data_IF_468560301300
#
_entry.id   IF_468560301300
#
_cell.length_a   1.000
_cell.length_b   1.000
_cell.length_c   1.000
_cell.angle_alpha   90.00
_cell.angle_beta   90.00
_cell.angle_gamma   90.00
#
_symmetry.space_group_name_H-M   'P 1'
#
loop_
_entity.id
_entity.type
_entity.pdbx_description
1 polymer ?
#
# COMPACT_ATOMS: atom_id res chain seq x y z
N UNK A 1 17.21 -5.17 -17.27
CA UNK A 1 15.90 -4.17 -16.51
C UNK A 1 15.80 -4.83 -15.60
N UNK A 2 15.32 -4.62 -14.78
CA UNK A 2 14.15 -5.75 -14.05
C UNK A 2 12.67 -5.48 -14.02
N UNK A 3 12.08 -5.64 -14.84
CA UNK A 3 10.63 -5.57 -14.76
C UNK A 3 10.05 -5.66 -13.54
N UNK A 4 9.50 -4.27 -12.81
CA UNK A 4 8.33 -4.21 -12.00
C UNK A 4 7.91 -5.96 -11.76
N UNK A 5 7.81 -6.48 -10.54
CA UNK A 5 6.92 -7.77 -10.94
C UNK A 5 5.44 -7.60 -10.73
N UNK A 6 4.79 -5.95 -10.96
CA UNK A 6 3.64 -5.56 -11.27
C UNK A 6 3.76 -4.10 -10.33
N UNK A 7 2.30 -3.64 -11.23
CA UNK A 7 2.02 -2.36 -10.28
C UNK A 7 1.00 -2.58 -9.80
N UNK A 8 0.03 -2.14 -8.33
CA UNK A 8 -0.99 -1.91 -7.82
C UNK A 8 -1.32 -0.96 -7.44
N UNK A 9 -2.42 -0.08 -8.14
CA UNK A 9 -2.70 0.99 -8.43
C UNK A 9 -3.82 1.45 -6.98
N UNK A 10 -4.35 1.96 -6.57
CA UNK A 10 -5.52 2.36 -5.64
C UNK A 10 -5.51 3.11 -5.33
N UNK A 11 -7.14 3.61 -6.37
CA UNK A 11 -8.04 4.95 -5.57
C UNK A 11 -8.13 4.83 -3.90
N UNK A 12 -7.52 5.87 -3.42
CA UNK A 12 -7.53 5.20 -1.75
C UNK A 12 -8.73 6.38 -1.55
N UNK A 13 -9.58 5.34 -0.90
CA UNK A 13 -10.72 6.15 -0.18
C UNK A 13 -10.15 6.18 1.41
N UNK A 14 -11.20 7.07 2.03
CA UNK A 14 -10.72 7.38 3.24
C UNK A 14 -10.93 6.59 4.14
N UNK A 15 -11.97 5.68 4.40
CA UNK A 15 -12.84 5.49 5.22
C UNK A 15 -12.82 3.60 5.09
N UNK A 16 -12.33 2.57 4.73
CA UNK A 16 -11.97 1.69 4.76
C UNK A 16 -10.33 0.87 4.30
N UNK A 17 -10.31 -0.51 4.39
CA UNK A 17 -9.88 -1.00 4.15
C UNK A 17 -9.38 -1.32 2.29
N UNK A 18 -8.55 -0.89 1.65
CA UNK A 18 -8.56 -0.76 0.28
C UNK A 18 -8.71 -2.16 -0.47
N UNK A 19 -7.83 -3.10 -0.17
CA UNK A 19 -7.86 -4.27 -0.31
C UNK A 19 -7.50 -5.62 0.86
N UNK A 20 -8.51 -6.84 0.37
CA UNK A 20 -8.78 -7.34 1.34
C UNK A 20 -8.42 -8.90 0.52
N UNK A 21 -7.59 -9.66 1.44
CA UNK A 21 -6.81 -10.96 0.37
C UNK A 21 -7.39 -12.36 1.60
N UNK A 22 -8.27 -13.27 1.20
CA UNK A 22 -8.31 -14.09 2.10
C UNK A 22 -7.73 -14.90 3.04
N UNK A 23 -6.18 -15.35 1.92
CA UNK A 23 -5.53 -15.95 2.69
C UNK A 23 -3.80 -15.16 1.94
N UNK A 24 -3.09 -15.83 1.35
CA UNK A 24 -2.05 -15.26 1.08
C UNK A 24 -1.92 -14.24 0.15
N UNK A 25 -1.18 -12.71 0.63
CA UNK A 25 -0.51 -11.69 -0.49
C UNK A 25 1.01 -11.93 -0.72
N UNK A 26 1.42 -12.44 -1.27
CA UNK A 26 2.79 -12.10 -2.02
C UNK A 26 3.31 -10.84 -2.69
N UNK A 27 3.74 -9.99 -2.28
CA UNK A 27 4.08 -8.81 -3.04
C UNK A 27 5.61 -8.56 -3.24
N UNK A 28 6.30 -8.38 -3.79
CA UNK A 28 7.45 -8.85 -4.11
C UNK A 28 8.24 -8.07 -5.22
N UNK A 29 8.65 -7.08 -5.21
CA UNK A 29 9.51 -6.40 -6.40
C UNK A 29 8.43 -5.43 -6.83
N UNK A 30 7.50 -5.39 -6.64
CA UNK A 30 6.00 -4.78 -7.37
C UNK A 30 6.01 -2.99 -6.77
N UNK A 31 5.48 -2.21 -8.18
CA UNK A 31 5.45 -0.98 -7.40
C UNK A 31 3.76 -0.68 -6.89
N UNK A 32 3.79 -0.05 -5.77
CA UNK A 32 2.71 0.72 -5.33
C UNK A 32 2.14 1.89 -6.36
N UNK A 33 1.17 2.41 -5.97
CA UNK A 33 0.69 3.94 -6.67
C UNK A 33 -0.64 3.89 -6.25
N UNK A 34 -0.60 4.93 -5.07
CA UNK A 34 -1.43 5.47 -4.47
C UNK A 34 -2.09 7.41 -4.92
N UNK A 35 -3.43 6.93 -5.06
CA UNK A 35 -4.01 8.58 -5.95
C UNK A 35 -4.79 8.64 -4.65
N UNK A 36 -5.30 10.26 -3.95
CA UNK A 36 -5.69 10.54 -3.35
C UNK A 36 -6.77 11.61 -3.74
N UNK A 37 -7.81 11.58 -3.46
CA UNK A 37 -9.26 12.21 -4.10
C UNK A 37 -8.90 13.91 -3.58
N UNK A 38 -8.11 14.20 -2.21
CA UNK A 38 -7.53 15.35 -1.60
C UNK A 38 -6.08 14.64 -0.76
N UNK A 39 -5.37 15.89 -0.76
CA UNK A 39 -4.24 15.55 -0.19
C UNK A 39 -4.47 15.26 1.60
N UNK A 40 -3.63 13.85 1.75
CA UNK A 40 -4.22 13.68 3.42
C UNK A 40 -3.51 14.35 4.32
N UNK A 41 -3.88 14.45 5.56
CA UNK A 41 -3.19 15.37 6.68
C UNK A 41 -1.81 14.51 6.69
N UNK A 42 -0.79 14.67 7.65
CA UNK A 42 0.39 14.10 7.79
C UNK A 42 0.09 13.19 9.16
N UNK A 43 0.46 12.36 9.73
CA UNK A 43 -0.02 10.92 10.58
C UNK A 43 -1.47 10.12 9.90
N UNK A 44 -1.92 10.74 9.18
CA UNK A 44 -2.86 9.45 8.59
C UNK A 44 -2.76 8.35 8.26
N UNK A 45 -3.57 7.83 8.75
CA UNK A 45 -2.93 6.35 8.67
C UNK A 45 -3.82 5.44 7.99
N UNK A 46 -3.96 4.40 7.08
CA UNK A 46 -4.65 3.70 5.75
C UNK A 46 -4.18 2.36 6.08
N UNK A 47 -5.15 1.43 6.00
CA UNK A 47 -4.50 0.17 6.14
C UNK A 47 -5.11 -0.71 4.17
N UNK A 48 -4.13 -0.63 3.54
CA UNK A 48 -4.22 -0.81 2.15
C UNK A 48 -4.37 -2.19 2.45
N UNK A 49 -3.45 -3.35 2.78
CA UNK A 49 -3.90 -4.24 2.37
C UNK A 49 -4.32 -5.37 3.75
N UNK A 50 -5.09 -6.21 3.63
CA UNK A 50 -5.26 -7.17 4.70
C UNK A 50 -5.26 -8.43 3.64
N UNK A 51 -4.50 -9.85 4.93
CA UNK A 51 -4.26 -11.22 4.31
C UNK A 51 -4.27 -12.20 5.57
N UNK A 52 -4.47 -13.17 5.44
CA UNK A 52 -4.22 -14.21 6.57
C UNK A 52 -2.35 -14.29 6.68
N UNK A 53 -1.69 -13.82 5.59
CA UNK A 53 -0.02 -13.65 5.42
C UNK A 53 -0.04 -12.91 4.52
N UNK A 54 1.22 -12.32 4.80
CA UNK A 54 2.06 -11.25 3.95
C UNK A 54 3.16 -11.55 3.84
N UNK A 55 3.48 -11.66 2.52
CA UNK A 55 5.17 -12.06 1.83
C UNK A 55 5.94 -10.90 1.10
N UNK A 56 7.26 -10.46 1.27
CA UNK A 56 7.46 -9.41 0.51
C UNK A 56 7.34 -8.22 0.83
N UNK A 57 8.20 -7.60 0.09
CA UNK A 57 7.26 -5.96 0.38
C UNK A 57 7.30 -4.95 -1.73
N UNK A 58 7.43 -4.18 -1.42
CA UNK A 58 7.08 -3.07 -2.38
C UNK A 58 8.19 -2.70 -2.73
N UNK A 59 8.90 -2.47 -3.87
CA UNK A 59 10.30 -1.98 -4.05
C UNK A 59 10.32 -0.74 -4.16
N UNK A 60 8.69 -0.18 -5.04
CA UNK A 60 8.41 1.42 -5.22
C UNK A 60 7.19 1.76 -4.18
N UNK A 61 7.37 3.06 -4.16
CA UNK A 61 5.96 3.44 -3.87
C UNK A 61 5.76 4.94 -4.39
N UNK A 62 4.75 5.23 -5.03
CA UNK A 62 4.65 6.31 -6.01
C UNK A 62 2.70 6.87 -4.78
N UNK A 63 3.13 8.20 -4.59
CA UNK A 63 1.92 8.46 -3.49
C UNK A 63 1.59 9.97 -3.87
N UNK A 64 1.85 10.35 -5.19
CA UNK A 64 1.88 11.87 -5.75
C UNK A 64 2.69 13.10 -5.24
N UNK A 65 2.15 13.26 -4.10
CA UNK A 65 2.71 14.98 -3.43
C UNK A 65 2.90 14.40 -1.86
N UNK A 66 2.56 13.57 -1.75
CA UNK A 66 2.63 13.03 -0.25
C UNK A 66 4.49 11.95 -0.18
N UNK A 67 4.93 11.93 1.10
CA UNK A 67 5.27 10.88 1.58
C UNK A 67 4.36 9.92 2.01
N UNK A 68 4.70 8.41 1.42
CA UNK A 68 4.24 7.42 2.57
C UNK A 68 5.09 6.54 3.57
N UNK A 69 5.18 6.27 4.55
CA UNK A 69 5.82 5.25 5.01
C UNK A 69 5.16 4.36 5.12
N UNK A 70 5.56 2.86 4.61
CA UNK A 70 4.50 1.82 4.71
C UNK A 70 5.21 0.82 6.06
N UNK A 71 4.24 0.77 6.86
CA UNK A 71 4.61 -0.19 7.80
C UNK A 71 3.88 -2.06 7.43
N UNK A 72 4.70 -3.23 7.54
CA UNK A 72 4.58 -4.13 6.77
C UNK A 72 4.03 -4.96 7.98
N UNK A 73 3.33 -5.80 8.39
CA UNK A 73 2.49 -6.41 9.70
C UNK A 73 2.71 -8.09 8.94
N UNK A 74 2.40 -8.85 9.82
CA UNK A 74 2.25 -10.82 9.43
C UNK A 74 0.78 -10.49 8.55
N UNK A 75 -0.14 -9.55 8.91
CA UNK A 75 -1.38 -10.09 7.90
C UNK A 75 -1.84 -8.36 7.50
N UNK A 76 -1.55 -7.19 7.82
CA UNK A 76 -1.60 -6.16 7.07
C UNK A 76 -0.54 -5.30 6.61
N UNK A 77 -0.60 -4.50 5.29
CA UNK A 77 0.34 -2.98 5.04
C UNK A 77 -0.78 -2.14 5.28
N UNK A 78 0.27 -1.30 6.19
CA UNK A 78 -0.42 0.18 6.92
C UNK A 78 0.49 1.19 6.03
N UNK A 79 -0.40 2.38 5.47
CA UNK A 79 0.42 3.41 5.20
C UNK A 79 0.32 4.77 5.85
N UNK A 80 1.25 5.45 6.38
CA UNK A 80 1.21 6.82 7.19
C UNK A 80 1.89 7.27 6.32
N UNK A 81 1.05 8.23 6.37
CA UNK A 81 1.46 10.12 5.54
C UNK A 81 2.34 10.82 6.80
N UNK A 82 3.69 11.19 5.88
CA UNK A 82 4.23 11.99 6.60
C UNK A 82 3.93 13.42 6.65
#
# INVERSE_FOLDING_TARGET
>A
MVESAGTLSIEMDADDTQVNVAETAYIDGATLVLTFDQTPTAGTEYTLLTASNIGGEFANVDADQVTINLTYNDNSIVATVE
#
